data_IF_820919711559
#
_entry.id   IF_820919711559
#
_cell.length_a   1.000
_cell.length_b   1.000
_cell.length_c   1.000
_cell.angle_alpha   90.00
_cell.angle_beta   90.00
_cell.angle_gamma   90.00
#
_symmetry.space_group_name_H-M   'P 1'
#
loop_
_entity.id
_entity.type
_entity.pdbx_description
1 polymer ?
#
# COMPACT_ATOMS: atom_id res chain seq x y z
N UNK A 1 10.30 -27.57 4.90
CA UNK A 1 8.93 -26.91 5.74
C UNK A 1 7.63 -26.46 4.74
N UNK A 2 7.05 -26.79 5.15
CA UNK A 2 5.74 -27.01 5.01
C UNK A 2 5.05 -25.19 5.44
N UNK A 3 5.32 -24.54 3.83
CA UNK A 3 5.09 -23.12 3.15
C UNK A 3 3.99 -22.89 3.65
N UNK A 4 3.16 -23.21 4.64
CA UNK A 4 1.56 -23.24 4.29
C UNK A 4 1.30 -22.13 6.13
N UNK A 5 2.16 -21.37 6.09
CA UNK A 5 1.51 -20.03 7.27
C UNK A 5 2.72 -18.29 6.84
N UNK A 6 3.19 -17.65 5.92
CA UNK A 6 3.62 -16.39 6.01
C UNK A 6 2.36 -15.65 6.78
N UNK A 7 2.02 -16.02 7.39
CA UNK A 7 1.11 -15.08 9.03
C UNK A 7 1.53 -13.28 8.67
N UNK A 8 0.35 -12.97 8.86
CA UNK A 8 0.33 -11.65 9.21
C UNK A 8 0.87 -11.12 10.84
N UNK A 9 2.19 -10.52 10.66
CA UNK A 9 2.24 -10.19 12.00
C UNK A 9 3.51 -8.83 12.15
N UNK A 10 3.16 -8.34 13.00
CA UNK A 10 4.08 -7.22 13.18
C UNK A 10 5.48 -8.00 13.33
N UNK A 11 6.25 -7.15 12.87
CA UNK A 11 7.96 -7.36 13.31
C UNK A 11 8.13 -6.81 14.12
N UNK A 12 9.20 -7.92 15.83
CA UNK A 12 9.29 -7.20 16.63
C UNK A 12 11.54 -7.54 16.11
N UNK A 13 12.52 -6.88 16.29
CA UNK A 13 11.60 -4.84 16.80
C UNK A 13 11.18 -4.40 15.48
N UNK A 14 10.06 -3.78 15.65
CA UNK A 14 9.80 -3.07 14.29
C UNK A 14 11.09 -2.12 13.84
N UNK A 15 11.36 -2.50 12.42
CA UNK A 15 12.46 -1.79 11.72
C UNK A 15 12.23 -0.55 11.41
N UNK A 16 13.57 0.61 11.62
CA UNK A 16 13.84 1.74 11.12
C UNK A 16 13.60 1.43 10.18
N UNK A 17 12.49 2.39 9.44
CA UNK A 17 12.30 3.03 7.71
C UNK A 17 12.96 4.07 6.77
N UNK A 18 14.05 3.55 5.98
CA UNK A 18 14.73 4.46 5.23
C UNK A 18 14.48 4.99 3.87
N UNK A 19 13.02 5.84 3.47
CA UNK A 19 12.44 5.73 2.35
C UNK A 19 13.75 6.73 1.25
N UNK A 20 14.02 6.48 0.13
CA UNK A 20 14.82 7.75 -0.71
C UNK A 20 13.52 8.03 -1.14
N UNK A 21 12.94 9.53 -1.00
CA UNK A 21 12.06 10.50 -1.50
C UNK A 21 12.02 10.39 -2.67
N UNK A 22 11.31 11.13 -3.56
CA UNK A 22 11.09 11.15 -5.05
C UNK A 22 12.08 12.67 -5.63
N UNK A 23 12.27 13.46 -4.81
CA UNK A 23 13.13 14.58 -4.95
C UNK A 23 14.57 14.02 -4.79
N UNK A 24 15.24 13.16 -4.29
CA UNK A 24 16.59 12.91 -3.84
C UNK A 24 17.05 12.04 -5.08
N UNK A 25 16.04 11.03 -5.55
CA UNK A 25 15.90 10.12 -6.58
C UNK A 25 16.52 10.56 -7.93
N UNK A 26 17.84 9.85 -8.30
CA UNK A 26 18.86 10.40 -9.25
C UNK A 26 19.22 9.22 -10.34
N UNK A 27 19.61 9.12 -11.32
CA UNK A 27 20.02 8.42 -12.24
C UNK A 27 18.89 7.17 -12.42
N UNK A 28 19.68 6.14 -12.43
CA UNK A 28 18.99 4.83 -12.55
C UNK A 28 17.87 4.85 -11.54
N UNK A 29 18.04 5.06 -10.29
CA UNK A 29 16.74 4.83 -9.28
C UNK A 29 15.36 6.08 -9.62
N UNK A 30 15.66 6.96 -10.23
CA UNK A 30 14.77 8.07 -10.56
C UNK A 30 14.39 7.89 -11.97
N UNK A 31 14.76 6.87 -12.60
CA UNK A 31 14.13 5.86 -13.84
C UNK A 31 13.14 4.79 -13.40
N UNK A 32 13.87 4.21 -12.25
CA UNK A 32 13.35 3.12 -12.19
C UNK A 32 11.53 3.87 -11.41
N UNK A 33 11.83 4.73 -10.59
CA UNK A 33 10.78 5.24 -10.10
C UNK A 33 9.82 5.87 -10.67
N UNK A 34 10.01 6.36 -12.16
CA UNK A 34 9.39 6.66 -13.22
C UNK A 34 8.44 5.84 -14.15
N UNK A 35 8.98 4.67 -14.37
CA UNK A 35 8.70 3.16 -14.92
C UNK A 35 7.82 2.55 -14.20
N UNK A 36 8.06 2.65 -12.73
CA UNK A 36 7.30 2.38 -11.85
C UNK A 36 5.95 3.15 -11.97
N UNK A 37 5.87 4.30 -11.71
CA UNK A 37 4.82 5.34 -11.28
C UNK A 37 3.90 5.22 -12.74
N UNK A 38 4.55 5.32 -13.99
CA UNK A 38 4.28 4.71 -15.14
C UNK A 38 3.00 3.37 -15.25
N UNK A 39 3.59 2.13 -15.19
CA UNK A 39 3.51 1.11 -15.11
C UNK A 39 2.37 0.71 -14.18
N UNK A 40 1.98 1.30 -12.81
CA UNK A 40 1.35 1.42 -11.56
C UNK A 40 -0.16 2.81 -12.18
N UNK A 41 0.30 3.14 -13.07
CA UNK A 41 -0.74 4.69 -12.94
C UNK A 41 -0.93 5.09 -11.98
N UNK A 42 0.33 5.73 -10.86
CA UNK A 42 -0.34 6.20 -9.85
C UNK A 42 0.66 7.66 -9.62
N UNK A 43 0.15 8.42 -8.91
CA UNK A 43 1.15 9.82 -9.20
C UNK A 43 2.10 9.74 -8.27
N UNK A 44 2.69 8.92 -7.46
CA UNK A 44 3.49 8.74 -6.04
C UNK A 44 4.34 7.83 -6.18
N UNK A 45 5.46 7.43 -5.80
CA UNK A 45 6.02 6.26 -5.13
C UNK A 45 5.78 6.10 -3.73
N UNK A 46 4.89 4.77 -3.76
CA UNK A 46 4.72 3.96 -2.56
C UNK A 46 5.73 4.14 -1.58
N UNK A 47 5.42 3.87 0.02
CA UNK A 47 6.43 4.56 0.57
C UNK A 47 7.67 3.39 1.08
N UNK A 48 6.90 1.72 0.52
CA UNK A 48 7.42 0.34 0.75
C UNK A 48 8.63 0.98 -0.67
N UNK A 49 8.17 1.24 -1.85
CA UNK A 49 8.93 0.58 -2.71
C UNK A 49 10.19 1.75 -2.81
N UNK A 50 9.99 3.32 -1.92
CA UNK A 50 10.72 4.07 -1.76
C UNK A 50 11.92 3.70 -0.40
N UNK A 51 11.95 2.80 0.22
CA UNK A 51 12.35 2.14 1.50
C UNK A 51 13.06 0.89 0.79
N UNK A 52 12.91 0.18 -0.43
CA UNK A 52 12.84 -0.70 -0.93
C UNK A 52 14.53 -0.76 -1.93
N UNK A 53 14.28 0.69 -2.51
CA UNK A 53 15.23 1.45 -3.08
C UNK A 53 16.50 2.00 -1.95
N UNK A 54 16.43 1.83 -0.78
CA UNK A 54 17.44 2.12 0.44
C UNK A 54 18.80 0.91 -0.26
N UNK A 55 18.32 -0.15 -0.71
CA UNK A 55 18.35 -1.42 -1.16
C UNK A 55 18.80 -1.69 -2.60
N UNK A 56 20.23 -0.96 -3.42
CA UNK A 56 20.15 -0.45 -4.76
C UNK A 56 20.52 -1.80 -5.81
N UNK A 57 21.23 -2.95 -5.11
CA UNK A 57 21.52 -4.40 -6.15
C UNK A 57 19.91 -4.87 -5.92
N UNK A 58 19.45 -4.90 -4.54
CA UNK A 58 17.88 -5.74 -3.80
C UNK A 58 17.01 -4.82 -4.97
N UNK A 59 16.90 -3.83 -4.93
CA UNK A 59 15.80 -3.05 -6.18
C UNK A 59 16.21 -3.24 -7.58
N UNK A 60 16.99 -2.83 -7.78
CA UNK A 60 17.40 -3.23 -9.08
C UNK A 60 17.28 -4.50 -9.76
N UNK A 61 17.31 -5.79 -8.89
CA UNK A 61 17.03 -6.89 -9.38
C UNK A 61 15.52 -7.03 -9.61
N UNK A 62 15.08 -6.84 -8.12
CA UNK A 62 13.14 -6.78 -8.06
C UNK A 62 12.82 -5.70 -9.20
N UNK A 63 13.28 -4.77 -9.08
CA UNK A 63 12.57 -3.87 -10.64
C UNK A 63 12.30 -5.00 -12.03
N UNK A 64 13.58 -5.54 -12.60
CA UNK A 64 13.76 -6.27 -13.39
C UNK A 64 12.51 -7.13 -13.61
N UNK A 65 12.47 -7.66 -12.43
CA UNK A 65 11.45 -8.82 -12.27
C UNK A 65 10.10 -8.80 -12.32
N UNK A 66 9.89 -7.54 -11.55
CA UNK A 66 8.47 -6.80 -11.09
C UNK A 66 7.57 -6.15 -12.34
N UNK A 67 8.40 -5.63 -13.11
CA UNK A 67 8.36 -4.66 -14.66
C UNK A 67 7.12 -5.36 -15.53
N UNK A 68 7.74 -6.33 -16.31
CA UNK A 68 6.78 -7.35 -16.86
C UNK A 68 5.50 -7.74 -16.15
N UNK A 69 5.80 -8.28 -14.64
CA UNK A 69 4.55 -8.92 -13.97
C UNK A 69 3.23 -7.38 -13.92
N UNK A 70 3.82 -5.97 -13.42
CA UNK A 70 3.01 -5.18 -13.10
C UNK A 70 2.56 -4.42 -14.14
N UNK A 71 3.02 -4.48 -15.60
CA UNK A 71 2.30 -4.19 -16.82
C UNK A 71 1.22 -4.89 -17.36
N UNK A 72 0.70 -6.34 -16.70
CA UNK A 72 0.34 -7.15 -16.86
C UNK A 72 -1.03 -7.24 -16.76
N UNK A 73 -2.05 -7.51 -17.51
CA UNK A 73 -3.50 -7.98 -16.88
C UNK A 73 -3.97 -8.32 -16.07
N UNK A 74 -3.32 -9.31 -15.84
CA UNK A 74 -3.78 -10.75 -14.72
C UNK A 74 -3.45 -9.71 -13.38
N UNK A 75 -1.99 -8.97 -13.23
CA UNK A 75 -1.90 -7.73 -12.28
C UNK A 75 -3.09 -6.93 -12.03
N UNK A 76 -3.38 -6.32 -12.49
CA UNK A 76 -4.20 -4.98 -12.68
C UNK A 76 -5.55 -5.73 -12.22
N UNK A 77 -6.11 -7.17 -13.12
CA UNK A 77 -7.19 -7.86 -12.44
C UNK A 77 -6.73 -8.42 -10.69
N UNK A 78 -5.68 -9.20 -10.39
CA UNK A 78 -5.59 -9.06 -9.16
C UNK A 78 -5.83 -7.76 -8.12
N UNK A 79 -5.15 -6.91 -8.55
CA UNK A 79 -5.37 -5.61 -8.29
C UNK A 79 -6.61 -5.19 -7.73
N UNK A 80 -7.44 -5.28 -8.49
CA UNK A 80 -9.30 -5.14 -8.69
C UNK A 80 -9.68 -5.86 -7.64
N UNK A 81 -9.70 -7.41 -7.93
CA UNK A 81 -10.23 -8.40 -6.94
C UNK A 81 -9.92 -8.35 -5.71
N UNK A 82 -8.90 -7.71 -5.27
CA UNK A 82 -8.16 -7.59 -4.07
C UNK A 82 -9.22 -6.34 -2.97
N UNK A 83 -8.98 -5.19 -3.97
CA UNK A 83 -10.26 -4.49 -3.78
C UNK A 83 -11.34 -4.32 -3.57
N UNK A 84 -11.98 -5.27 -4.30
CA UNK A 84 -13.82 -5.47 -3.76
C UNK A 84 -13.30 -6.19 -2.49
N UNK A 85 -12.67 -6.87 -2.47
CA UNK A 85 -12.43 -7.47 -1.65
C UNK A 85 -12.01 -6.65 0.38
N UNK A 86 -11.48 -5.77 -0.12
CA UNK A 86 -10.98 -4.80 1.39
C UNK A 86 -12.54 -4.06 1.25
N UNK A 87 -13.36 -3.55 0.17
CA UNK A 87 -14.26 -2.69 0.31
C UNK A 87 -15.34 -3.37 0.66
N UNK A 88 -15.72 -4.63 0.58
CA UNK A 88 -16.62 -5.68 1.24
C UNK A 88 -16.27 -6.27 2.83
N UNK A 89 -15.42 -6.07 3.12
CA UNK A 89 -14.60 -6.48 4.62
C UNK A 89 -14.54 -4.92 5.14
N UNK A 90 -14.47 -3.55 4.64
CA UNK A 90 -14.73 -2.63 5.16
C UNK A 90 -15.99 -2.38 5.19
N UNK A 91 -17.13 -2.75 4.95
CA UNK A 91 -18.64 -2.51 4.79
C UNK A 91 -18.99 -3.07 5.92
N UNK A 92 -18.65 -4.13 6.26
CA UNK A 92 -18.68 -4.61 7.40
C UNK A 92 -18.22 -4.91 8.64
N UNK A 93 -17.84 -3.23 8.75
CA UNK A 93 -16.84 -2.91 10.02
C UNK A 93 -18.39 -1.65 10.22
N UNK A 94 -19.02 -1.60 9.46
CA UNK A 94 -20.08 -0.27 9.67
C UNK A 94 -19.84 1.00 9.58
N UNK A 95 -18.89 1.74 9.65
CA UNK A 95 -18.32 3.07 9.97
C UNK A 95 -19.56 4.12 9.83
N UNK A 96 -19.68 4.66 10.72
CA UNK A 96 -20.34 5.96 10.71
C UNK A 96 -19.90 6.84 10.18
N UNK A 97 -20.83 7.47 9.04
CA UNK A 97 -21.28 8.03 8.04
C UNK A 97 -20.71 9.88 8.46
N UNK A 98 -19.78 10.49 8.16
CA UNK A 98 -19.59 11.71 8.33
C UNK A 98 -19.62 12.67 7.93
N UNK A 99 -20.58 12.59 6.13
CA UNK A 99 -20.43 13.61 5.23
C UNK A 99 -21.66 15.08 5.74
N UNK A 100 -22.70 14.72 6.78
CA UNK A 100 -23.70 15.96 7.81
C UNK A 100 -22.56 16.53 8.35
N UNK A 101 -21.79 15.96 9.30
CA UNK A 101 -20.82 16.86 10.04
C UNK A 101 -20.33 17.47 9.15
N UNK A 102 -19.53 17.02 8.16
CA UNK A 102 -18.96 18.25 7.34
C UNK A 102 -19.53 19.36 6.53
N UNK A 103 -20.83 18.57 6.25
CA UNK A 103 -21.89 19.72 5.53
C UNK A 103 -22.08 21.21 6.95
N UNK A 104 -22.66 20.18 8.00
CA UNK A 104 -22.27 21.24 9.41
C UNK A 104 -21.13 22.09 9.47
N UNK A 105 -20.10 21.39 9.27
CA UNK A 105 -18.64 22.45 9.40
C UNK A 105 -18.06 23.21 8.13
N UNK A 106 -19.62 23.27 7.57
CA UNK A 106 -19.28 24.39 6.15
C UNK A 106 -18.22 23.44 5.48
N UNK A 107 -18.10 22.50 4.66
CA UNK A 107 -17.72 21.76 3.50
C UNK A 107 -18.72 22.05 2.50
N UNK A 108 -18.33 22.66 1.23
CA UNK A 108 -18.70 22.62 0.32
C UNK A 108 -19.11 21.19 -0.51
N UNK A 109 -19.97 20.87 -0.93
CA UNK A 109 -19.73 19.80 -1.74
C UNK A 109 -18.77 19.46 -2.66
N UNK A 110 -18.28 20.36 -3.08
CA UNK A 110 -17.32 20.22 -4.28
C UNK A 110 -15.60 19.93 -3.31
N UNK A 111 -15.44 20.36 -2.82
CA UNK A 111 -14.73 19.91 -1.34
C UNK A 111 -14.77 18.76 -0.74
N UNK A 112 -16.11 18.28 -0.92
CA UNK A 112 -16.05 16.79 -0.38
C UNK A 112 -16.08 15.75 -1.47
N UNK A 113 -16.05 16.08 -2.98
CA UNK A 113 -16.02 15.58 -3.85
C UNK A 113 -14.32 15.56 -3.98
N UNK A 114 -13.80 16.20 -3.86
CA UNK A 114 -12.40 16.84 -3.97
C UNK A 114 -11.76 15.48 -2.78
N UNK A 115 -12.02 15.34 -1.58
CA UNK A 115 -11.63 14.79 -1.06
C UNK A 115 -11.64 12.80 -1.30
N UNK A 116 -13.14 12.45 -1.47
CA UNK A 116 -13.37 11.35 -2.45
C UNK A 116 -12.29 10.79 -3.97
N UNK A 117 -12.11 12.14 -4.22
CA UNK A 117 -11.00 11.82 -5.36
C UNK A 117 -9.72 11.31 -4.87
N UNK A 118 -9.19 12.19 -3.92
CA UNK A 118 -8.13 12.32 -3.09
C UNK A 118 -8.23 10.35 -2.75
N UNK A 119 -8.96 9.99 -2.15
CA UNK A 119 -9.68 8.51 -1.79
C UNK A 119 -9.27 7.51 -2.61
N UNK A 120 -10.15 7.73 -3.66
CA UNK A 120 -10.02 7.16 -5.03
C UNK A 120 -8.43 7.03 -5.79
N UNK A 121 -7.99 7.44 -5.51
CA UNK A 121 -6.05 7.87 -5.96
C UNK A 121 -5.80 6.73 -5.22
N UNK A 122 -5.67 6.71 -3.50
CA UNK A 122 -5.24 5.64 -2.87
C UNK A 122 -5.94 4.22 -2.84
N UNK A 123 -7.56 4.62 -3.32
CA UNK A 123 -8.17 3.20 -3.30
C UNK A 123 -7.73 2.15 -4.86
N UNK A 124 -7.20 2.94 -5.50
CA UNK A 124 -6.47 2.36 -6.77
C UNK A 124 -5.10 2.18 -6.46
N UNK A 125 -4.05 2.85 -5.99
CA UNK A 125 -2.27 2.84 -5.89
C UNK A 125 -2.38 1.87 -4.79
N UNK A 126 -2.99 1.38 -3.85
CA UNK A 126 -2.10 1.19 -2.98
C UNK A 126 -2.17 -0.76 -2.45
N UNK A 127 -3.42 -1.69 -3.75
CA UNK A 127 -3.12 -3.10 -4.27
C UNK A 127 -2.40 -3.30 -4.73
N UNK A 128 -1.51 -1.84 -5.65
CA UNK A 128 -0.62 -3.13 -6.54
C UNK A 128 1.10 -2.69 -5.20
N UNK A 129 0.83 -2.20 -4.52
CA UNK A 129 1.94 -1.77 -3.26
C UNK A 129 1.90 -3.19 -1.95
N UNK A 130 0.71 -3.61 -2.35
CA UNK A 130 0.35 -4.59 -1.36
C UNK A 130 0.75 -6.06 -1.93
N UNK A 131 0.36 -6.04 -2.99
CA UNK A 131 0.74 -7.41 -4.00
C UNK A 131 2.71 -7.72 -4.01
N UNK A 132 2.89 -6.73 -4.50
CA UNK A 132 4.64 -6.53 -4.53
C UNK A 132 5.10 -6.40 -3.01
N UNK A 133 4.57 -6.05 -1.69
CA UNK A 133 5.40 -5.89 -0.72
C UNK A 133 5.19 -7.95 -0.50
N UNK A 134 4.22 -8.04 -0.71
CA UNK A 134 3.27 -9.71 -0.50
C UNK A 134 4.66 -10.56 -1.25
N UNK A 135 5.15 -10.09 -2.60
CA UNK A 135 5.31 -10.75 -3.44
C UNK A 135 7.18 -10.95 -2.95
N UNK A 136 7.53 -9.83 -2.72
CA UNK A 136 9.32 -9.64 -2.08
C UNK A 136 9.01 -10.83 -0.83
N UNK A 137 8.33 -10.24 0.53
CA UNK A 137 8.13 -11.31 1.43
C UNK A 137 8.02 -12.79 1.15
N UNK A 138 7.27 -13.18 0.09
CA UNK A 138 7.31 -14.73 -0.28
C UNK A 138 8.44 -15.01 -0.66
N UNK A 139 9.26 -13.93 -1.29
CA UNK A 139 10.30 -14.79 -2.28
C UNK A 139 11.21 -14.67 -1.16
N UNK A 140 11.79 -13.59 -0.50
CA UNK A 140 12.71 -13.67 0.77
C UNK A 140 12.71 -14.65 1.63
N UNK A 141 11.19 -15.01 2.10
CA UNK A 141 10.93 -15.95 2.86
C UNK A 141 11.07 -17.73 2.46
N UNK A 142 11.94 -17.64 0.71
CA UNK A 142 11.95 -18.77 0.36
C UNK A 142 11.04 -19.71 -0.32
N UNK A 143 10.06 -18.90 -0.36
CA UNK A 143 9.17 -19.26 -1.38
C UNK A 143 8.89 -19.20 -2.43
N UNK A 144 7.38 -19.65 -3.42
CA UNK A 144 7.76 -19.74 -4.65
C UNK A 144 6.62 -18.65 -5.27
N UNK A 145 6.47 -18.42 -6.42
CA UNK A 145 5.53 -18.11 -7.42
C UNK A 145 5.74 -19.32 -8.38
N UNK A 146 3.85 -19.49 -8.18
CA UNK A 146 3.51 -21.18 -8.94
C UNK A 146 2.51 -20.50 -9.44
N UNK A 147 2.62 -19.67 -10.47
CA UNK A 147 1.54 -19.37 -11.44
C UNK A 147 0.13 -20.34 -11.89
N UNK A 148 -1.15 -20.60 -11.86
CA UNK A 148 -1.85 -21.60 -12.75
C UNK A 148 -1.63 -21.72 -14.07
N UNK A 149 -1.50 -22.63 -14.94
CA UNK A 149 -1.21 -22.29 -16.28
C UNK A 149 -2.19 -21.83 -17.09
N UNK A 150 -3.19 -21.39 -16.23
CA UNK A 150 -4.37 -20.46 -16.97
C UNK A 150 -3.75 -18.82 -17.08
N UNK A 151 -3.03 -18.41 -16.34
CA UNK A 151 -2.89 -17.38 -15.87
C UNK A 151 -2.23 -16.17 -17.33
N UNK A 152 -3.38 -15.24 -17.50
CA UNK A 152 -2.77 -14.66 -18.44
C UNK A 152 -1.87 -13.81 -18.36
N UNK A 153 -0.92 -13.79 -19.61
CA UNK A 153 0.45 -13.13 -19.43
C UNK A 153 0.43 -11.61 -20.12
N UNK A 154 -0.65 -11.84 -21.20
CA UNK A 154 -0.89 -10.38 -22.14
C UNK A 154 -0.54 -9.24 -21.21
N UNK A 155 0.12 -8.15 -22.00
CA UNK A 155 -0.11 -6.46 -21.01
C UNK A 155 -1.46 -5.95 -21.16
N UNK A 156 -1.77 -5.08 -19.84
CA UNK A 156 -2.21 -4.60 -19.81
C UNK A 156 -2.55 -3.46 -21.23
N UNK A 157 -3.24 -2.68 -21.52
CA UNK A 157 -3.66 -1.81 -22.61
C UNK A 157 -4.35 -1.08 -21.95
N UNK A 158 -4.60 0.31 -21.98
CA UNK A 158 -5.78 1.74 -21.99
C UNK A 158 -4.90 1.75 -20.51
N UNK A 159 -5.79 2.80 -20.10
CA UNK A 159 -6.10 3.30 -18.75
C UNK A 159 -6.99 2.24 -17.34
N UNK A 160 -6.37 2.15 -16.23
CA UNK A 160 -6.67 1.50 -14.83
C UNK A 160 -6.47 2.31 -14.16
N UNK A 161 -6.01 3.64 -13.89
CA UNK A 161 -6.52 4.25 -12.84
C UNK A 161 -7.56 5.48 -13.07
N UNK A 162 -8.13 5.81 -11.85
CA UNK A 162 -8.72 6.47 -11.95
C UNK A 162 -8.72 7.95 -12.39
N UNK A 163 -10.04 8.62 -13.23
CA UNK A 163 -9.70 9.80 -13.34
C UNK A 163 -10.27 11.10 -12.21
N UNK A 164 -8.96 11.60 -12.04
CA UNK A 164 -9.49 12.70 -10.94
C UNK A 164 -8.07 14.01 -11.12
N UNK A 165 -9.27 14.61 -10.92
CA UNK A 165 -8.82 16.44 -10.90
C UNK A 165 -8.14 16.99 -9.80
N UNK A 166 -8.08 16.55 -8.55
CA UNK A 166 -7.91 17.35 -7.32
C UNK A 166 -6.07 17.05 -7.44
N UNK A 167 -5.47 18.18 -7.17
CA UNK A 167 -4.03 17.80 -6.80
C UNK A 167 -3.34 17.30 -6.00
N UNK A 168 -2.59 16.39 -6.27
CA UNK A 168 -2.25 15.37 -5.66
C UNK A 168 -1.12 15.81 -4.36
N UNK A 169 -0.76 16.44 -3.11
CA UNK A 169 -0.55 17.34 -2.11
C UNK A 169 -0.53 16.78 -0.80
N UNK A 170 1.13 16.79 -0.42
CA UNK A 170 1.11 15.92 1.01
C UNK A 170 1.47 17.22 1.94
N UNK A 171 0.63 16.99 3.46
CA UNK A 171 0.48 17.62 4.32
C UNK A 171 1.33 16.89 5.05
N UNK A 172 3.10 17.29 5.00
CA UNK A 172 4.42 17.27 5.65
C UNK A 172 3.91 17.53 7.49
N UNK A 173 4.79 16.44 8.00
CA UNK A 173 4.73 16.67 9.41
C UNK A 173 5.12 17.93 9.97
N UNK A 174 5.90 18.76 9.01
CA UNK A 174 6.72 19.96 9.62
C UNK A 174 5.94 20.70 8.95
N UNK A 175 5.44 20.70 8.39
CA UNK A 175 4.14 22.00 7.45
C UNK A 175 3.06 22.22 8.77
N UNK A 176 2.59 20.55 9.02
CA UNK A 176 1.03 20.81 9.61
C UNK A 176 0.92 21.43 10.56
N UNK A 177 -0.16 21.88 11.27
CA UNK A 177 -0.54 22.60 12.37
C UNK A 177 -0.55 21.30 13.59
N UNK A 178 -0.54 22.50 14.90
CA UNK A 178 -0.54 21.37 16.26
C UNK A 178 -1.30 20.16 16.17
N UNK A 179 -2.56 20.36 15.66
CA UNK A 179 -3.76 19.73 15.94
C UNK A 179 -3.56 18.22 14.99
N UNK A 180 -3.18 18.82 13.37
CA UNK A 180 -2.93 17.93 12.68
C UNK A 180 -1.46 17.02 13.12
N UNK A 181 -0.67 17.46 13.84
CA UNK A 181 0.09 16.72 14.20
C UNK A 181 0.31 15.79 15.17
N UNK A 182 -0.80 16.13 16.13
CA UNK A 182 -1.40 15.17 17.05
C UNK A 182 -2.15 14.24 16.68
N UNK A 183 -2.94 14.40 15.67
CA UNK A 183 -3.64 13.21 15.08
C UNK A 183 -2.66 11.97 14.36
N UNK A 184 -1.49 13.05 13.96
CA UNK A 184 -0.68 11.81 13.32
C UNK A 184 0.16 10.95 14.32
N UNK A 185 0.71 11.21 15.20
CA UNK A 185 0.74 11.14 15.97
C UNK A 185 0.46 9.81 16.97
N UNK A 186 -0.83 10.43 17.12
CA UNK A 186 -2.25 9.50 17.54
C UNK A 186 -2.55 7.70 16.40
N UNK A 187 -2.56 8.51 15.33
CA UNK A 187 -2.43 7.55 14.26
C UNK A 187 -1.20 6.54 14.07
N UNK A 188 -0.11 6.62 14.32
CA UNK A 188 1.27 5.87 14.23
C UNK A 188 0.98 5.20 15.80
N UNK A 189 1.08 5.74 16.65
CA UNK A 189 0.51 5.08 18.19
C UNK A 189 -0.40 3.81 17.88
N UNK A 190 -1.77 3.80 17.50
CA UNK A 190 -2.78 3.04 17.32
C UNK A 190 -2.61 2.29 16.24
N UNK A 191 -1.64 2.67 15.36
CA UNK A 191 -1.86 1.49 14.60
C UNK A 191 -0.25 0.86 14.25
N UNK A 192 0.77 1.16 15.47
CA UNK A 192 2.09 0.84 15.60
C UNK A 192 2.62 0.71 14.46
N UNK A 193 2.54 2.16 13.56
CA UNK A 193 3.26 2.46 12.29
C UNK A 193 4.52 3.27 12.90
N UNK A 194 5.86 3.17 12.52
CA UNK A 194 7.15 3.87 12.07
C UNK A 194 7.04 5.48 11.78
N UNK A 195 6.19 5.63 10.65
CA UNK A 195 6.17 6.57 10.27
C UNK A 195 4.87 6.64 9.68
N UNK A 196 4.18 8.32 9.23
CA UNK A 196 2.74 8.29 8.54
C UNK A 196 2.55 8.07 7.28
N UNK A 197 1.96 7.60 7.22
CA UNK A 197 1.47 6.56 5.64
C UNK A 197 1.06 8.11 4.40
N UNK A 198 1.50 7.83 3.57
CA UNK A 198 1.31 9.16 2.36
C UNK A 198 -0.50 9.07 1.77
N UNK A 199 -0.90 8.49 2.44
CA UNK A 199 -2.41 8.30 2.47
C UNK A 199 -3.14 9.43 3.73
N UNK A 200 -2.60 9.69 4.82
CA UNK A 200 -3.07 10.11 5.65
C UNK A 200 -2.25 11.30 5.83
N UNK A 201 -1.12 11.60 5.32
CA UNK A 201 -0.49 13.06 4.91
C UNK A 201 -1.36 14.32 3.68
N UNK A 202 -2.08 13.22 2.77
CA UNK A 202 -2.51 13.36 1.43
C UNK A 202 -4.01 14.22 2.23
N UNK A 203 -4.39 13.13 2.93
CA UNK A 203 -5.96 13.46 3.32
C UNK A 203 -5.61 14.52 4.00
N UNK A 204 -4.88 14.64 5.31
CA UNK A 204 -4.65 15.75 6.08
C UNK A 204 -4.50 17.16 5.19
N UNK A 205 -4.57 17.13 3.87
CA UNK A 205 -4.79 18.94 3.76
C UNK A 205 -6.11 19.27 3.65
N UNK A 206 -6.89 17.98 4.12
CA UNK A 206 -8.35 18.70 4.98
C UNK A 206 -8.46 18.68 6.32
N UNK A 207 -7.85 19.24 7.41
CA UNK A 207 -7.25 18.44 8.25
C UNK A 207 -8.97 18.60 9.81
N UNK A 208 -9.74 19.18 9.52
CA UNK A 208 -10.93 18.75 10.23
C UNK A 208 -11.31 18.12 9.45
N UNK A 209 -11.61 17.64 8.62
CA UNK A 209 -12.33 16.40 7.66
C UNK A 209 -11.29 15.00 7.95
N UNK A 210 -9.70 15.04 8.01
CA UNK A 210 -9.01 14.07 8.71
C UNK A 210 -9.06 13.92 10.02
N UNK A 211 -9.01 14.21 10.76
CA UNK A 211 -9.46 14.66 12.35
C UNK A 211 -11.18 13.80 12.59
N UNK A 212 -11.46 14.24 11.99
CA UNK A 212 -13.23 14.20 12.00
C UNK A 212 -13.47 12.29 11.96
N UNK A 213 -12.56 12.45 10.62
CA UNK A 213 -12.43 10.63 9.90
C UNK A 213 -11.82 9.93 10.79
N UNK A 214 -10.78 10.25 10.70
CA UNK A 214 -9.92 9.42 12.01
C UNK A 214 -10.51 8.70 13.27
N UNK A 215 -11.12 10.25 13.75
CA UNK A 215 -11.69 9.96 15.17
C UNK A 215 -13.05 8.70 14.70
N UNK A 216 -13.81 8.66 13.98
CA UNK A 216 -14.84 7.51 13.46
C UNK A 216 -14.10 6.28 13.09
N UNK A 217 -13.05 6.42 12.45
CA UNK A 217 -12.47 5.02 12.40
C UNK A 217 -11.45 4.37 13.40
N UNK A 218 -11.14 5.13 14.42
CA UNK A 218 -10.42 4.78 15.60
C UNK A 218 -10.85 3.09 16.00
N UNK A 219 -12.11 3.62 16.80
CA UNK A 219 -12.70 2.42 17.90
C UNK A 219 -12.58 0.98 16.71
N UNK A 220 -13.05 1.50 15.74
CA UNK A 220 -13.02 0.04 14.83
C UNK A 220 -11.38 -0.44 14.19
N UNK A 221 -10.75 0.06 14.03
CA UNK A 221 -9.29 -0.36 14.15
C UNK A 221 -8.31 -1.03 15.43
N UNK A 222 -9.11 -1.41 15.85
CA UNK A 222 -8.57 -1.63 17.57
C UNK A 222 -9.87 -2.85 17.95
N UNK A 223 -10.40 -3.46 17.26
CA UNK A 223 -11.05 -4.96 17.00
C UNK A 223 -10.20 -5.96 16.59
N UNK A 224 -11.09 -6.88 17.49
CA UNK A 224 -10.80 -8.35 17.18
C UNK A 224 -11.53 -8.72 15.17
N UNK A 225 -12.52 -8.22 14.39
CA UNK A 225 -12.91 -7.42 13.62
C UNK A 225 -12.22 -7.31 12.78
N UNK A 226 -11.50 -6.31 12.83
CA UNK A 226 -10.71 -5.21 11.86
C UNK A 226 -9.36 -6.40 11.92
N UNK A 227 -9.04 -6.63 12.39
CA UNK A 227 -7.70 -7.70 12.58
C UNK A 227 -7.75 -8.85 11.97
N UNK A 228 -9.51 -9.32 12.10
CA UNK A 228 -9.48 -10.80 11.21
C UNK A 228 -9.54 -10.10 9.85
N UNK A 229 -10.73 -8.88 9.58
CA UNK A 229 -10.39 -8.31 8.06
C UNK A 229 -9.41 -8.14 7.63
N UNK A 230 -7.91 -7.62 8.26
CA UNK A 230 -6.61 -7.55 7.85
C UNK A 230 -6.04 -8.98 7.34
N UNK A 231 -6.62 -9.47 8.01
CA UNK A 231 -5.76 -11.20 8.10
C UNK A 231 -6.44 -12.01 6.38
N UNK A 232 -7.73 -11.69 6.55
CA UNK A 232 -8.46 -11.97 5.26
C UNK A 232 -7.64 -11.10 3.99
N UNK A 233 -7.95 -10.24 3.68
CA UNK A 233 -6.98 -9.00 2.94
C UNK A 233 -5.38 -9.61 2.70
N UNK A 234 -4.70 -9.83 3.86
CA UNK A 234 -3.54 -10.50 3.58
C UNK A 234 -3.17 -12.00 2.92
N UNK A 235 -4.47 -12.61 3.56
CA UNK A 235 -4.24 -14.31 2.78
C UNK A 235 -4.57 -14.23 1.25
N UNK A 236 -5.79 -13.66 0.82
CA UNK A 236 -5.99 -13.09 -0.64
C UNK A 236 -4.69 -12.49 -1.28
N UNK A 237 -4.37 -11.67 -0.84
CA UNK A 237 -2.84 -11.12 -1.64
C UNK A 237 -1.80 -12.13 -1.60
N UNK A 238 -1.90 -12.88 -0.41
CA UNK A 238 -0.72 -14.12 -0.46
C UNK A 238 -1.26 -15.29 -1.57
N UNK A 239 -2.52 -15.41 -1.91
CA UNK A 239 -3.00 -16.36 -2.56
C UNK A 239 -2.81 -15.78 -4.19
N UNK A 240 -3.10 -14.92 -4.23
CA UNK A 240 -3.13 -14.26 -6.01
C UNK A 240 -1.48 -13.91 -5.73
N UNK A 241 -0.50 -13.31 -5.22
CA UNK A 241 0.72 -13.45 -5.49
C UNK A 241 1.21 -14.78 -5.62
N UNK A 242 0.56 -15.49 -4.77
CA UNK A 242 1.20 -17.48 -5.30
C UNK A 242 0.86 -18.02 -6.76
N UNK A 243 -0.27 -17.68 -7.01
CA UNK A 243 -0.64 -18.52 -7.95
C UNK A 243 -1.71 -17.54 -9.17
N UNK A 244 -1.44 -16.58 -8.95
CA UNK A 244 -2.18 -16.03 -9.86
C UNK A 244 -1.74 -14.55 -11.01
N UNK A 245 -0.33 -14.43 -9.88
CA UNK A 245 0.53 -13.64 -10.71
C UNK A 245 1.50 -14.08 -11.78
N UNK A 246 1.60 -13.35 -12.65
CA UNK A 246 2.44 -13.90 -13.81
C UNK A 246 3.72 -14.09 -13.47
N UNK A 247 4.80 -14.51 -13.93
CA UNK A 247 6.75 -14.54 -13.31
C UNK A 247 7.49 -14.35 -14.75
N UNK A 248 7.00 -13.94 -15.99
CA UNK A 248 7.70 -13.92 -16.72
C UNK A 248 9.49 -13.60 -17.14
N UNK A 249 10.00 -13.06 -16.24
CA UNK A 249 11.39 -12.46 -15.75
C UNK A 249 11.56 -13.43 -15.08
N UNK A 250 11.55 -14.64 -14.65
CA UNK A 250 11.73 -15.82 -13.38
C UNK A 250 12.24 -14.86 -11.97
N UNK A 251 11.93 -14.33 -11.52
CA UNK A 251 11.53 -13.26 -10.38
C UNK A 251 11.77 -14.71 -9.68
N UNK A 252 12.89 -14.72 -8.33
CA UNK A 252 13.25 -16.42 -7.85
C UNK A 252 13.59 -15.83 -6.01
N UNK A 253 13.41 -16.40 -5.38
CA UNK A 253 13.75 -16.38 -3.74
C UNK A 253 15.69 -16.49 -3.53
N UNK A 254 15.94 -16.88 -4.90
CA UNK A 254 17.69 -17.22 -4.68
C UNK A 254 17.95 -15.60 -5.72
N UNK A 255 17.64 -15.37 -6.22
CA UNK A 255 17.83 -14.42 -6.86
C UNK A 255 17.70 -13.62 -5.98
N UNK A 256 16.35 -13.00 -5.41
CA UNK A 256 16.30 -11.95 -4.91
C UNK A 256 17.20 -11.90 -3.49
N UNK A 257 17.24 -12.97 -2.79
CA UNK A 257 17.79 -12.92 -1.79
C UNK A 257 19.37 -12.49 -1.68
N UNK A 258 20.23 -13.31 -2.67
CA UNK A 258 21.38 -13.24 -3.26
C UNK A 258 21.87 -11.39 -3.69
N UNK A 259 20.90 -10.84 -4.34
CA UNK A 259 20.97 -9.53 -4.57
C UNK A 259 20.49 -8.87 -3.03
N UNK A 260 19.42 -9.12 -2.36
CA UNK A 260 19.53 -8.55 -0.99
C UNK A 260 21.06 -8.13 -0.06
N UNK A 261 22.05 -9.49 0.11
CA UNK A 261 22.84 -9.42 0.68
C UNK A 261 24.04 -8.84 -0.06
N UNK A 262 24.19 -8.55 -1.06
CA UNK A 262 24.87 -7.52 -1.81
C UNK A 262 24.84 -5.79 -0.82
N UNK A 263 23.44 -5.55 -0.25
CA UNK A 263 23.15 -3.87 0.29
C UNK A 263 22.99 -4.51 1.50
N UNK A 264 22.72 -5.46 2.50
CA UNK A 264 22.67 -5.50 3.80
C UNK A 264 22.52 -6.83 4.54
N UNK A 265 22.68 -7.13 5.54
CA UNK A 265 22.31 -8.37 5.91
C UNK A 265 20.29 -9.04 5.54
N UNK A 266 20.36 -9.85 5.65
CA UNK A 266 19.71 -10.37 4.86
C UNK A 266 17.80 -10.37 5.32
N UNK A 267 18.32 -10.61 6.93
CA UNK A 267 16.87 -10.04 8.02
C UNK A 267 17.02 -8.90 7.93
N UNK A 268 17.50 -7.77 7.84
CA UNK A 268 16.95 -7.20 7.67
C UNK A 268 16.55 -6.02 6.48
N UNK A 269 16.24 -6.81 5.44
CA UNK A 269 15.92 -6.60 3.98
C UNK A 269 14.73 -7.63 4.20
N UNK A 270 14.21 -8.39 5.10
CA UNK A 270 13.37 -9.38 5.10
C UNK A 270 12.42 -8.35 6.43
N UNK A 271 12.82 -7.82 7.39
CA UNK A 271 11.91 -7.31 8.26
C UNK A 271 11.20 -5.92 7.80
N UNK A 272 11.80 -5.21 6.57
CA UNK A 272 11.10 -4.01 6.09
C UNK A 272 10.15 -5.05 5.21
N UNK A 273 10.49 -5.88 4.25
CA UNK A 273 9.13 -6.88 3.66
C UNK A 273 7.80 -7.57 4.84
N UNK A 274 8.38 -7.82 5.77
CA UNK A 274 7.66 -7.72 6.59
C UNK A 274 6.71 -7.11 7.29
N UNK A 275 7.52 -5.83 7.61
CA UNK A 275 6.92 -4.60 7.89
C UNK A 275 5.82 -4.11 6.76
N UNK A 276 5.80 -4.06 5.60
CA UNK A 276 4.91 -3.36 4.69
C UNK A 276 3.77 -4.30 4.66
N UNK A 277 4.32 -6.14 4.56
CA UNK A 277 3.17 -6.79 4.41
C UNK A 277 2.14 -6.71 5.25
N UNK A 278 2.48 -6.42 6.76
CA UNK A 278 1.82 -6.59 7.78
C UNK A 278 1.18 -5.40 7.92
N UNK A 279 1.46 -3.79 7.45
CA UNK A 279 0.62 -2.39 7.72
C UNK A 279 -0.19 -3.08 6.44
N UNK A 280 0.11 -2.68 5.15
CA UNK A 280 -0.69 -2.55 4.14
C UNK A 280 -2.31 -3.14 3.99
N UNK A 281 -2.51 -4.02 4.34
CA UNK A 281 -3.80 -4.77 4.65
C UNK A 281 -4.69 -3.98 5.51
N UNK A 282 -3.92 -3.31 6.30
CA UNK A 282 -4.97 -2.55 7.35
C UNK A 282 -4.83 -0.92 6.65
N UNK A 283 -4.25 -0.74 5.96
CA UNK A 283 -4.12 0.41 5.14
C UNK A 283 -4.87 0.83 4.11
N UNK A 284 -5.31 -0.30 3.15
CA UNK A 284 -6.11 -0.46 2.33
C UNK A 284 -7.44 -0.46 3.09
N UNK A 285 -7.92 -1.44 4.31
CA UNK A 285 -9.39 -1.10 5.02
C UNK A 285 -9.27 0.48 5.25
N UNK A 286 -8.61 0.66 6.10
CA UNK A 286 -8.68 2.53 6.36
C UNK A 286 -8.64 3.25 5.18
N UNK A 287 -8.64 2.89 4.25
CA UNK A 287 -8.63 3.48 2.82
C UNK A 287 -10.28 3.57 2.68
N UNK A 288 -10.65 2.67 2.20
CA UNK A 288 -11.98 1.87 2.02
C UNK A 288 -13.26 2.46 2.88
N UNK A 289 -12.61 2.66 4.74
CA UNK A 289 -13.56 3.05 5.71
C UNK A 289 -13.53 4.96 5.19
N UNK A 290 -12.87 5.33 5.16
CA UNK A 290 -13.10 6.70 5.02
C UNK A 290 -14.07 7.28 3.60
N UNK A 291 -13.48 6.14 2.19
CA UNK A 291 -14.63 6.56 1.28
C UNK A 291 -16.04 5.77 2.00
N UNK A 292 -16.39 4.99 3.06
CA UNK A 292 -17.74 4.61 3.14
C UNK A 292 -18.06 5.38 4.02
N UNK A 293 -17.59 6.59 5.15
CA UNK A 293 -17.65 7.49 5.91
C UNK A 293 -18.28 8.84 4.72
N UNK A 294 -18.13 8.79 3.59
CA UNK A 294 -18.20 9.81 3.01
C UNK A 294 -19.81 9.90 1.87
N UNK A 295 -20.01 8.53 1.79
CA UNK A 295 -21.60 7.66 1.19
C UNK A 295 -22.40 8.52 1.25
#
# INVERSE_FOLDING_TARGET
>A
MSINTLKRSLPSPVPAVHPLPEYLAVGERKAFYTAMKTALQVPWMGVVTMAYTHYPHFFRYLWRGLEPVVTGAAFVGECRDLRALAEREAARLAPAGIRGTLETAGYAPAEIASIREMIEIFSHGNYPYLLIATLVRLLLEGGALEPDAAVDTAPFTGRHAPEVTCPFVLMEAHHADPTTRAVYEDVKATLVLPFVNTDYRALARWPSYFAAAWAGIKPLVVTPDYDAACRRVHDAALAQVRHRVPNPAGLDAEGLRAAARQDAQLDEVLAMARLFQWLLPGLVLNVALFDLQLR
#
